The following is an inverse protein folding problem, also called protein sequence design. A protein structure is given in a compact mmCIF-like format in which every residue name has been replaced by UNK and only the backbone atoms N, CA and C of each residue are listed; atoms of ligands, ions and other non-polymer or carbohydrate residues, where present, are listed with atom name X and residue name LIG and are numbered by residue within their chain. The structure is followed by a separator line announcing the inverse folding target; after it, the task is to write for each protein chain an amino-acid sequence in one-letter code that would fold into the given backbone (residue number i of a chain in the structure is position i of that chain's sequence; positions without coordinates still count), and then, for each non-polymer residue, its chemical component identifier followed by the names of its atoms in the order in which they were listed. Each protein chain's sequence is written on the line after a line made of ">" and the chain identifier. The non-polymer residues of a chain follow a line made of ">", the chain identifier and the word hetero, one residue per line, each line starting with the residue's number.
data_IF_034555129576
#
_entry.id   IF_034555129576
#
_cell.length_a   1.000
_cell.length_b   1.000
_cell.length_c   1.000
_cell.angle_alpha   90.00
_cell.angle_beta   90.00
_cell.angle_gamma   90.00
#
_symmetry.space_group_name_H-M   'P 1'
#
loop_
_entity.id
_entity.type
_entity.pdbx_description
1 polymer ?
#
# COMPACT_ATOMS: atom_id res chain seq x y z
N UNK A 1 -12.87 11.00 16.75
CA UNK A 1 -11.22 10.90 16.67
C UNK A 1 -11.34 9.87 15.95
N UNK A 2 -10.00 9.64 14.62
CA UNK A 2 -10.05 9.15 13.79
C UNK A 2 -9.55 7.30 14.48
N UNK A 3 -9.62 6.80 13.87
CA UNK A 3 -8.97 5.05 14.63
C UNK A 3 -7.68 5.46 14.48
N UNK A 4 -7.04 6.06 13.40
CA UNK A 4 -5.50 6.75 13.14
C UNK A 4 -5.23 6.96 14.15
N UNK A 5 -5.82 8.35 14.80
CA UNK A 5 -5.44 8.95 15.61
C UNK A 5 -5.15 8.02 16.82
N UNK A 6 -6.27 7.11 17.12
CA UNK A 6 -6.04 6.13 18.20
C UNK A 6 -5.36 5.25 18.17
N UNK A 7 -5.20 4.54 16.91
CA UNK A 7 -3.21 3.81 16.93
C UNK A 7 -2.38 4.44 17.08
N UNK A 8 -2.14 5.82 16.55
CA UNK A 8 -1.16 6.82 16.90
C UNK A 8 -0.97 6.77 18.58
N UNK A 9 -2.18 7.30 19.01
CA UNK A 9 -1.41 7.62 20.66
C UNK A 9 -1.83 6.63 21.30
N UNK A 10 -2.28 4.92 20.68
CA UNK A 10 -1.65 3.83 21.21
C UNK A 10 -0.35 3.42 21.73
N UNK A 11 0.01 3.72 19.82
CA UNK A 11 1.92 3.24 19.46
C UNK A 11 2.73 3.91 20.70
N UNK A 12 2.58 4.73 21.66
CA UNK A 12 3.59 5.17 22.36
C UNK A 12 3.63 4.23 23.58
N UNK A 13 2.93 3.17 23.97
CA UNK A 13 2.61 1.84 24.65
C UNK A 13 3.89 1.26 24.16
N UNK A 14 4.02 1.14 23.30
CA UNK A 14 4.44 0.10 22.55
C UNK A 14 6.48 0.24 22.00
N UNK A 15 6.89 -0.59 21.90
CA UNK A 15 8.68 -0.31 21.88
C UNK A 15 8.95 -1.09 20.23
N UNK A 16 10.24 -0.56 19.98
CA UNK A 16 10.58 -0.95 18.81
C UNK A 16 11.26 -1.88 18.96
N UNK A 17 10.92 -3.16 18.02
CA UNK A 17 11.78 -4.60 18.23
C UNK A 17 12.99 -4.63 17.88
N UNK A 18 13.56 -3.79 17.14
CA UNK A 18 14.74 -3.25 16.76
C UNK A 18 15.95 -2.80 18.25
N UNK A 19 15.11 -1.64 18.72
CA UNK A 19 15.73 -0.41 18.88
C UNK A 19 15.54 -0.66 20.65
N UNK A 20 14.44 -1.27 21.41
CA UNK A 20 13.92 -1.12 22.51
C UNK A 20 13.35 0.21 22.92
N UNK A 21 13.14 0.83 22.07
CA UNK A 21 13.06 2.32 22.83
C UNK A 21 11.55 2.91 22.28
N UNK A 22 10.36 3.21 22.87
CA UNK A 22 8.99 3.64 22.89
C UNK A 22 8.49 3.95 21.73
N UNK A 23 8.20 3.76 20.91
CA UNK A 23 7.35 4.44 19.50
C UNK A 23 6.54 5.63 19.51
N UNK A 24 7.28 6.13 20.76
CA UNK A 24 6.43 7.78 20.73
C UNK A 24 6.96 8.55 19.82
N UNK A 25 5.69 9.03 18.85
CA UNK A 25 6.22 10.16 17.86
C UNK A 25 6.64 9.05 16.41
N UNK A 26 6.85 7.76 16.54
CA UNK A 26 6.80 7.20 14.94
C UNK A 26 6.29 7.27 14.30
N UNK A 27 6.60 7.45 12.80
CA UNK A 27 5.60 8.06 11.42
C UNK A 27 4.69 6.22 11.30
N UNK A 28 3.20 6.43 11.58
CA UNK A 28 2.62 5.61 10.87
C UNK A 28 1.37 5.63 10.00
N UNK A 29 1.62 4.93 9.07
CA UNK A 29 0.81 4.79 7.67
C UNK A 29 -0.29 3.37 7.86
N UNK A 30 -1.53 3.99 7.30
CA UNK A 30 -2.10 2.92 6.95
C UNK A 30 -2.04 2.23 5.20
N UNK A 31 -1.99 1.03 5.49
CA UNK A 31 -1.28 0.48 4.00
C UNK A 31 -2.86 -0.22 3.45
N UNK A 32 -3.42 -0.85 4.36
CA UNK A 32 -4.97 -1.27 4.04
C UNK A 32 -6.04 -1.86 5.33
N UNK A 33 -6.85 -1.79 4.73
CA UNK A 33 -7.83 -2.31 5.84
C UNK A 33 -9.19 -3.03 5.23
N UNK A 34 -9.07 -4.60 5.95
CA UNK A 34 -9.94 -5.38 5.32
C UNK A 34 -10.64 -6.27 6.83
N UNK A 35 -11.44 -6.32 6.44
CA UNK A 35 -12.42 -6.85 7.74
C UNK A 35 -12.76 -6.20 8.81
N UNK A 36 -11.70 -6.74 9.93
CA UNK A 36 -11.83 -6.13 11.51
C UNK A 36 -9.77 -5.76 11.51
N UNK A 37 -8.70 -6.26 10.28
CA UNK A 37 -7.92 -5.59 10.27
C UNK A 37 -7.31 -4.67 9.73
N UNK A 38 -6.31 -4.49 10.17
CA UNK A 38 -5.35 -2.96 9.88
C UNK A 38 -3.78 -3.57 9.56
N UNK A 39 -3.47 -3.08 8.24
CA UNK A 39 -1.94 -3.39 7.88
C UNK A 39 -1.16 -1.86 7.89
N UNK A 40 -0.51 -2.03 9.07
CA UNK A 40 0.15 -0.60 9.38
C UNK A 40 2.09 -0.67 8.85
N UNK A 41 1.82 0.50 8.13
CA UNK A 41 3.50 0.45 8.15
C UNK A 41 3.79 1.50 9.13
N UNK A 42 5.10 1.31 10.29
CA UNK A 42 5.68 1.70 11.23
C UNK A 42 7.18 2.32 11.07
N UNK A 43 7.47 3.59 11.32
CA UNK A 43 8.52 3.48 10.86
C UNK A 43 9.36 4.47 12.89
N UNK A 44 10.13 3.71 13.20
CA UNK A 44 10.59 4.23 14.12
C UNK A 44 11.21 5.47 14.28
N UNK A 45 11.09 6.34 14.92
CA UNK A 45 11.78 7.57 14.56
C UNK A 45 13.46 7.89 15.33
N UNK A 46 13.40 6.44 16.32
CA UNK A 46 15.47 6.93 16.61
C UNK A 46 15.83 6.15 16.27
N UNK A 47 15.91 4.43 15.50
CA UNK A 47 16.48 3.86 14.55
C UNK A 47 16.32 3.94 12.74
N UNK A 48 15.12 4.46 12.73
CA UNK A 48 14.79 4.09 11.18
C UNK A 48 14.13 3.23 10.63
N UNK A 49 14.04 2.13 11.29
CA UNK A 49 13.36 0.22 11.06
C UNK A 49 12.19 0.74 10.65
N UNK A 50 12.12 0.14 9.28
CA UNK A 50 10.19 0.39 8.98
C UNK A 50 10.30 -1.07 9.11
N UNK A 51 8.66 -1.22 9.69
CA UNK A 51 8.04 -2.50 9.54
C UNK A 51 6.43 -2.92 9.49
N UNK A 52 6.08 -3.80 8.98
CA UNK A 52 4.53 -3.88 9.03
C UNK A 52 4.00 -4.22 10.23
N UNK A 53 3.11 -4.27 10.78
CA UNK A 53 1.79 -4.35 11.95
C UNK A 53 0.63 -4.82 11.24
N UNK A 54 0.35 -6.37 12.07
CA UNK A 54 -1.06 -6.11 11.84
C UNK A 54 -2.21 -6.24 13.07
N UNK A 55 -2.48 -5.09 12.81
CA UNK A 55 -3.68 -4.97 13.94
C UNK A 55 -4.93 -5.78 14.16
N UNK A 56 -5.34 -6.40 14.40
CA UNK A 56 -6.72 -6.98 14.51
C UNK A 56 -7.71 -6.16 15.98
N UNK A 57 -9.23 -5.52 15.42
CA UNK A 57 -9.86 -5.08 16.57
C UNK A 57 -10.89 -5.59 16.44
N UNK A 58 -11.24 -6.53 17.55
CA UNK A 58 -12.93 -7.57 17.82
C UNK A 58 -13.74 -7.00 18.72
N UNK A 59 -14.52 -6.69 17.62
CA UNK A 59 -15.77 -5.30 17.90
C UNK A 59 -15.95 -4.38 17.01
N UNK A 60 -16.47 -4.55 15.74
CA UNK A 60 -17.43 -4.17 14.89
C UNK A 60 -17.86 -2.54 15.67
N UNK A 61 -16.79 -1.54 15.25
CA UNK A 61 -17.33 -0.15 15.51
C UNK A 61 -16.39 0.67 14.61
N UNK A 62 -16.47 0.34 13.42
CA UNK A 62 -15.39 0.72 12.26
C UNK A 62 -16.70 1.18 10.87
N UNK A 63 -17.83 2.20 11.54
CA UNK A 63 -18.23 2.78 10.77
C UNK A 63 -17.25 4.09 10.10
N UNK A 64 -17.18 3.78 8.87
CA UNK A 64 -16.30 4.42 7.80
C UNK A 64 -14.92 5.60 8.25
N UNK A 65 -13.95 5.44 8.07
CA UNK A 65 -12.54 5.70 7.82
C UNK A 65 -12.38 5.88 5.96
N UNK A 66 -12.77 6.90 6.02
CA UNK A 66 -12.74 7.38 4.73
C UNK A 66 -11.06 7.18 4.25
N UNK A 67 -11.02 6.41 3.83
CA UNK A 67 -9.58 6.12 2.80
C UNK A 67 -8.99 7.57 2.58
N UNK A 68 -8.06 7.98 3.65
CA UNK A 68 -7.53 9.24 3.40
C UNK A 68 -6.58 8.89 2.38
N UNK A 69 -6.55 8.37 0.74
CA UNK A 69 -6.30 8.63 -0.72
C UNK A 69 -5.40 10.14 0.07
N UNK A 70 -3.84 10.01 -0.26
CA UNK A 70 -3.46 11.20 -0.38
C UNK A 70 -3.92 12.25 -1.37
N UNK A 71 -3.86 13.41 -1.24
CA UNK A 71 -3.97 14.11 -2.52
C UNK A 71 -2.97 14.16 -3.47
N UNK A 72 -2.79 12.90 -4.09
CA UNK A 72 -2.42 12.83 -5.64
C UNK A 72 -3.60 13.34 -6.09
N UNK A 73 -3.60 14.36 -6.95
CA UNK A 73 -4.43 14.91 -7.91
C UNK A 73 -4.47 14.33 -9.12
N UNK A 74 -4.96 12.96 -8.97
CA UNK A 74 -5.01 11.68 -9.67
C UNK A 74 -6.69 12.29 -10.69
N UNK A 75 -6.19 12.65 -11.78
CA UNK A 75 -7.43 12.85 -12.92
C UNK A 75 -8.33 11.68 -12.39
N UNK A 76 -9.02 11.84 -12.73
CA UNK A 76 -10.20 10.66 -12.58
C UNK A 76 -9.83 9.25 -14.04
N UNK A 77 -9.31 8.63 -13.42
CA UNK A 77 -8.65 7.80 -14.59
C UNK A 77 -9.93 6.92 -14.71
N UNK A 78 -10.68 6.18 -15.75
CA UNK A 78 -11.53 5.78 -16.25
C UNK A 78 -11.17 3.81 -15.64
N UNK A 79 -11.99 3.71 -14.48
CA UNK A 79 -11.92 2.32 -13.67
C UNK A 79 -11.35 1.28 -14.51
N UNK A 80 -10.13 0.93 -14.42
CA UNK A 80 -9.31 -0.06 -15.88
C UNK A 80 -9.62 -0.90 -15.29
N UNK A 81 -10.32 -1.69 -16.22
CA UNK A 81 -11.35 -3.80 -15.49
C UNK A 81 -9.63 -4.19 -15.18
N UNK A 82 -10.12 -5.08 -14.49
CA UNK A 82 -8.52 -5.43 -13.54
C UNK A 82 -7.76 -6.79 -14.33
N UNK A 83 -6.83 -6.89 -14.38
CA UNK A 83 -5.93 -7.35 -15.56
C UNK A 83 -6.16 -8.95 -15.01
N UNK A 84 -6.54 -9.20 -15.97
CA UNK A 84 -6.72 -10.76 -16.21
C UNK A 84 -5.82 -11.70 -16.45
N UNK A 85 -5.87 -12.75 -16.37
CA UNK A 85 -4.66 -14.47 -16.37
C UNK A 85 -4.83 -14.36 -17.87
N UNK A 86 -5.15 -14.24 -18.66
CA UNK A 86 -5.07 -14.05 -20.19
C UNK A 86 -3.86 -13.08 -20.39
N UNK A 87 -4.41 -11.55 -20.13
CA UNK A 87 -3.15 -11.06 -20.15
C UNK A 87 -1.95 -10.99 -19.99
N UNK A 88 -1.59 -11.93 -18.70
CA UNK A 88 -0.71 -12.05 -18.41
C UNK A 88 -0.12 -13.34 -18.83
N UNK A 89 -0.45 -14.27 -19.55
CA UNK A 89 0.08 -14.88 -20.43
C UNK A 89 0.44 -14.58 -21.62
N UNK A 90 -0.34 -13.36 -22.30
CA UNK A 90 0.11 -12.72 -23.71
C UNK A 90 1.47 -12.11 -23.22
N UNK A 91 1.32 -11.21 -21.98
CA UNK A 91 2.75 -11.02 -21.73
C UNK A 91 3.66 -11.78 -21.76
N UNK A 92 3.70 -12.77 -20.78
CA UNK A 92 4.51 -13.52 -21.08
C UNK A 92 5.49 -14.27 -22.35
N UNK A 93 4.01 -14.52 -23.28
CA UNK A 93 4.41 -15.10 -24.45
C UNK A 93 5.12 -13.79 -25.18
N UNK A 94 4.82 -12.98 -25.46
CA UNK A 94 5.46 -11.62 -26.44
C UNK A 94 6.91 -11.42 -25.46
N UNK A 95 7.11 -11.32 -24.13
CA UNK A 95 8.39 -10.98 -23.31
C UNK A 95 9.35 -12.20 -23.88
N UNK A 96 8.76 -13.66 -24.31
CA UNK A 96 10.13 -14.78 -24.24
C UNK A 96 10.52 -14.28 -25.68
N UNK A 97 9.58 -14.49 -26.69
CA UNK A 97 10.04 -13.85 -27.69
C UNK A 97 11.00 -12.44 -28.11
N UNK A 98 10.68 -11.49 -26.85
CA UNK A 98 11.48 -9.78 -27.11
C UNK A 98 12.68 -9.99 -27.58
N UNK A 99 13.66 -9.56 -28.54
CA UNK A 99 14.97 -9.35 -28.91
C UNK A 99 15.05 -7.97 -28.71
N UNK A 100 15.17 -7.29 -28.00
CA UNK A 100 15.23 -5.68 -28.12
C UNK A 100 15.54 -5.23 -26.47
N UNK A 101 15.88 -3.99 -26.43
CA UNK A 101 16.25 -3.75 -25.55
C UNK A 101 15.02 -3.18 -24.58
N UNK A 102 15.40 -2.48 -23.39
CA UNK A 102 14.46 -2.33 -22.19
C UNK A 102 13.32 -0.77 -23.14
N UNK A 103 14.26 0.16 -23.44
CA UNK A 103 14.31 1.26 -24.47
C UNK A 103 12.86 1.34 -25.32
N UNK A 104 13.19 0.02 -26.72
CA UNK A 104 12.67 -0.51 -27.37
C UNK A 104 10.61 -0.76 -27.02
N UNK A 105 11.10 -1.57 -25.76
CA UNK A 105 10.13 -2.13 -25.37
C UNK A 105 8.59 -0.98 -24.72
N UNK A 106 9.37 0.01 -24.24
CA UNK A 106 8.72 1.57 -23.53
C UNK A 106 7.71 1.94 -24.72
N UNK A 107 9.01 2.27 -25.60
CA UNK A 107 8.73 3.58 -26.85
C UNK A 107 7.68 2.78 -27.82
N UNK A 108 6.91 1.65 -27.67
CA UNK A 108 6.26 0.88 -28.79
C UNK A 108 4.58 1.82 -28.40
N UNK A 109 4.32 2.11 -29.54
CA UNK A 109 2.88 2.74 -29.34
C UNK A 109 2.01 1.59 -29.28
N UNK A 110 1.03 2.04 -29.08
CA UNK A 110 -0.25 1.78 -28.43
C UNK A 110 -0.89 1.28 -30.00
N UNK A 111 -0.74 -0.33 -30.30
CA UNK A 111 -1.63 -0.55 -30.74
C UNK A 111 -2.92 -1.49 -30.98
N UNK A 112 -3.59 -1.29 -30.01
CA UNK A 112 -5.02 -1.33 -29.03
C UNK A 112 -5.82 -0.27 -29.74
N UNK A 113 -6.02 0.28 -30.57
CA UNK A 113 -7.14 0.48 -31.70
C UNK A 113 -7.58 -0.14 -32.73
N UNK A 114 -7.93 -1.27 -32.85
CA UNK A 114 -8.73 -1.69 -34.18
C UNK A 114 -9.51 -1.84 -34.18
#
# INVERSE_FOLDING_TARGET
>A
MSIIEFIRDRARFYNCPVCGRSLKGCDIQVLSHEEERFHLQVTCAQCQVTFIVVLAIAGGAVEDIETIESPVEEELAPAREPISVDEILDLHLYMKNFQGTLKELIHQPDHSRG
#
